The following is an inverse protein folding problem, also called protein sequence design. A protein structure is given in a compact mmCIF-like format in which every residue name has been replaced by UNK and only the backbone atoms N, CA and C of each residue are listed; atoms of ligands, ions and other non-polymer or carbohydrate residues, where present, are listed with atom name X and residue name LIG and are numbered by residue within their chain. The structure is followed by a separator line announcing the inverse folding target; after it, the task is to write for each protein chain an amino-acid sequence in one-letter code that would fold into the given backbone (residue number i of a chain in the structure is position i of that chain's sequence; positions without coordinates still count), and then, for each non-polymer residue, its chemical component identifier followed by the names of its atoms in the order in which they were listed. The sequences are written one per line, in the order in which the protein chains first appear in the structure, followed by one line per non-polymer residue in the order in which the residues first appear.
data_IF_710421673693
#
_entry.id   IF_710421673693
#
_cell.length_a   1.000
_cell.length_b   1.000
_cell.length_c   1.000
_cell.angle_alpha   90.00
_cell.angle_beta   90.00
_cell.angle_gamma   90.00
#
_symmetry.space_group_name_H-M   'P 1'
#
loop_
_entity.id
_entity.type
_entity.pdbx_description
1 polymer ?
#
# COMPACT_ATOMS: atom_id res chain seq x y z
N UNK A 1 -53.07 -10.70 -15.41
CA UNK A 1 -52.32 -11.53 -14.88
C UNK A 1 -50.89 -11.05 -15.65
N UNK A 2 -49.85 -10.31 -14.56
CA UNK A 2 -49.17 -9.69 -15.09
C UNK A 2 -47.64 -10.83 -14.75
N UNK A 3 -47.07 -11.27 -15.83
CA UNK A 3 -45.91 -12.41 -15.46
C UNK A 3 -44.40 -11.42 -15.04
N UNK A 4 -43.96 -11.83 -13.65
CA UNK A 4 -42.91 -10.80 -12.76
C UNK A 4 -41.79 -11.68 -13.44
N UNK A 5 -41.02 -11.20 -14.65
CA UNK A 5 -39.94 -11.50 -15.05
C UNK A 5 -38.90 -11.51 -13.65
N UNK A 6 -38.40 -13.03 -13.39
CA UNK A 6 -37.42 -13.30 -12.20
C UNK A 6 -35.91 -12.70 -13.12
N UNK A 7 -35.30 -11.61 -12.85
CA UNK A 7 -34.26 -10.91 -12.60
C UNK A 7 -33.08 -12.39 -12.23
N UNK A 8 -32.45 -12.76 -13.15
CA UNK A 8 -30.89 -13.87 -13.26
C UNK A 8 -30.33 -13.27 -11.88
N UNK A 9 -29.87 -13.99 -10.96
CA UNK A 9 -29.05 -13.48 -9.90
C UNK A 9 -27.87 -12.93 -10.38
N UNK A 10 -26.52 -12.04 -10.51
CA UNK A 10 -25.51 -11.98 -10.85
C UNK A 10 -24.52 -13.11 -10.63
N UNK A 11 -23.75 -13.48 -11.46
CA UNK A 11 -22.94 -14.77 -11.78
C UNK A 11 -21.82 -14.51 -10.24
N UNK A 12 -22.27 -15.47 -9.23
CA UNK A 12 -21.50 -15.82 -8.28
C UNK A 12 -20.04 -16.38 -9.02
N UNK A 13 -18.61 -15.26 -9.01
CA UNK A 13 -17.53 -16.10 -9.22
C UNK A 13 -17.21 -17.32 -8.72
N UNK A 14 -17.29 -18.35 -9.49
CA UNK A 14 -16.88 -19.84 -9.53
C UNK A 14 -16.04 -20.34 -8.28
N UNK A 15 -16.66 -21.25 -7.37
CA UNK A 15 -15.50 -21.42 -6.29
C UNK A 15 -15.11 -22.77 -7.30
N UNK A 16 -14.05 -22.31 -8.24
CA UNK A 16 -13.10 -23.26 -8.52
C UNK A 16 -12.02 -22.82 -8.51
N UNK A 17 -10.87 -23.92 -8.77
CA UNK A 17 -9.54 -23.76 -8.58
C UNK A 17 -8.88 -22.64 -8.99
N UNK A 18 -9.81 -21.78 -9.97
CA UNK A 18 -9.53 -20.39 -10.85
C UNK A 18 -9.12 -19.18 -9.69
N UNK A 19 -10.24 -19.43 -8.87
CA UNK A 19 -10.63 -18.88 -7.53
C UNK A 19 -9.31 -18.36 -6.67
N UNK A 20 -9.24 -19.42 -6.21
CA UNK A 20 -8.16 -20.04 -5.45
C UNK A 20 -6.59 -19.62 -5.77
N UNK A 21 -6.75 -19.89 -7.32
CA UNK A 21 -5.35 -19.36 -7.99
C UNK A 21 -5.45 -17.93 -7.61
N UNK A 22 -5.90 -16.90 -7.98
CA UNK A 22 -6.58 -15.57 -7.91
C UNK A 22 -5.78 -14.56 -7.04
N UNK A 23 -6.76 -15.52 -5.71
CA UNK A 23 -6.42 -15.36 -3.93
C UNK A 23 -4.87 -15.28 -3.55
N UNK A 24 -4.51 -16.47 -4.18
CA UNK A 24 -2.60 -16.94 -3.59
C UNK A 24 -2.22 -15.49 -4.54
N UNK A 25 -2.33 -15.25 -5.92
CA UNK A 25 -1.63 -14.09 -6.54
C UNK A 25 -2.11 -12.65 -5.85
N UNK A 26 -3.24 -12.60 -5.50
CA UNK A 26 -3.63 -11.08 -4.56
C UNK A 26 -2.78 -11.38 -3.17
N UNK A 27 -2.39 -12.64 -2.68
CA UNK A 27 -1.89 -12.57 -1.38
C UNK A 27 0.23 -12.58 -1.79
N UNK A 28 0.40 -13.23 -2.69
CA UNK A 28 1.50 -12.63 -3.43
C UNK A 28 1.67 -11.66 -3.67
N UNK A 29 1.25 -10.62 -4.21
CA UNK A 29 1.31 -9.38 -4.96
C UNK A 29 1.20 -8.73 -3.26
N UNK A 30 0.77 -9.12 -2.43
CA UNK A 30 0.89 -8.24 -0.77
C UNK A 30 2.06 -8.55 -0.31
N UNK A 31 2.58 -9.96 -0.24
CA UNK A 31 4.03 -10.07 0.11
C UNK A 31 4.94 -9.02 -0.37
N UNK A 32 4.79 -8.82 -1.44
CA UNK A 32 5.95 -8.44 -2.61
C UNK A 32 5.87 -6.81 -2.08
N UNK A 33 4.93 -6.19 -2.01
CA UNK A 33 5.29 -4.46 -1.27
C UNK A 33 6.34 -4.58 -0.08
N UNK A 34 6.10 -5.37 0.83
CA UNK A 34 7.46 -4.76 1.68
C UNK A 34 8.79 -5.55 1.61
N UNK A 35 8.52 -6.79 1.53
CA UNK A 35 9.68 -7.93 1.75
C UNK A 35 11.25 -6.87 0.76
N UNK A 36 10.97 -6.52 0.25
CA UNK A 36 11.99 -5.94 -0.49
C UNK A 36 12.94 -4.54 0.35
N UNK A 37 11.61 -3.84 0.74
CA UNK A 37 12.07 -2.63 1.58
C UNK A 37 12.95 -2.80 2.50
N UNK A 38 11.74 -3.68 3.45
CA UNK A 38 12.16 -3.75 4.95
C UNK A 38 13.36 -4.32 5.17
N UNK A 39 13.67 -5.26 4.41
CA UNK A 39 14.90 -6.01 4.39
C UNK A 39 16.49 -5.52 4.42
N UNK A 40 16.24 -4.08 3.75
CA UNK A 40 17.26 -2.92 4.05
C UNK A 40 17.91 -2.63 5.14
N UNK A 41 16.77 -2.29 6.14
CA UNK A 41 17.47 -1.71 7.52
C UNK A 41 18.42 -2.56 8.19
N UNK A 42 18.37 -3.79 8.44
CA UNK A 42 18.99 -4.10 9.42
C UNK A 42 20.48 -4.67 8.75
N UNK A 43 20.57 -4.72 7.24
CA UNK A 43 22.00 -4.58 6.64
C UNK A 43 22.39 -3.57 6.23
N UNK A 44 21.60 -2.61 6.56
CA UNK A 44 22.26 -1.31 5.95
C UNK A 44 23.79 -0.99 6.51
N UNK A 45 24.18 -0.91 7.56
CA UNK A 45 25.77 -0.37 8.08
C UNK A 45 26.73 -1.64 7.48
N UNK A 46 26.26 -2.73 6.78
CA UNK A 46 27.24 -3.94 5.96
C UNK A 46 26.88 -3.16 4.47
N UNK A 47 26.02 -2.69 4.08
CA UNK A 47 26.07 -1.71 2.94
C UNK A 47 26.99 -0.55 2.83
N UNK A 48 26.67 0.22 4.18
CA UNK A 48 27.56 1.04 4.16
C UNK A 48 29.16 1.37 3.64
N UNK A 49 29.58 0.10 4.77
CA UNK A 49 30.61 -0.37 4.78
C UNK A 49 31.22 -0.76 3.34
N UNK A 50 30.76 -1.50 2.66
CA UNK A 50 30.80 -2.42 1.48
C UNK A 50 31.12 -1.59 0.41
N UNK A 51 30.22 -0.57 0.18
CA UNK A 51 29.51 0.10 -1.17
C UNK A 51 30.10 1.55 -0.99
N UNK A 52 30.94 1.87 0.36
CA UNK A 52 31.26 3.40 0.49
C UNK A 52 30.33 4.86 1.02
N UNK A 53 29.36 4.13 1.24
CA UNK A 53 28.01 5.25 1.47
C UNK A 53 28.65 6.03 2.50
N UNK A 54 28.12 7.81 2.38
CA UNK A 54 27.79 8.24 3.72
C UNK A 54 26.69 7.87 4.55
N UNK A 55 26.40 8.18 5.40
CA UNK A 55 24.95 8.29 6.50
C UNK A 55 24.05 9.29 5.05
N UNK A 56 24.41 9.96 4.87
CA UNK A 56 23.06 10.70 3.61
C UNK A 56 22.91 9.85 2.99
N UNK A 57 23.54 9.24 2.24
CA UNK A 57 23.42 8.27 0.72
C UNK A 57 22.96 7.52 1.32
N UNK A 58 22.96 6.49 2.46
CA UNK A 58 22.33 5.39 2.96
C UNK A 58 20.91 5.60 3.45
N UNK A 59 20.76 7.21 4.10
CA UNK A 59 19.49 7.75 4.37
C UNK A 59 18.84 7.92 3.02
N UNK A 60 19.20 8.12 1.52
CA UNK A 60 18.72 8.74 0.91
C UNK A 60 18.36 7.26 -0.13
N UNK A 61 19.18 6.60 0.15
CA UNK A 61 18.87 4.95 -0.50
C UNK A 61 17.69 4.48 0.32
N UNK A 62 17.46 4.47 1.64
CA UNK A 62 16.14 3.70 2.12
C UNK A 62 15.46 4.84 2.05
N UNK A 63 15.05 6.22 1.21
CA UNK A 63 14.35 6.89 1.29
C UNK A 63 13.35 7.16 -0.06
N UNK A 64 14.04 6.34 -1.14
CA UNK A 64 14.15 6.66 -2.80
C UNK A 64 13.46 5.57 -3.15
N UNK A 65 12.84 5.03 -2.46
CA UNK A 65 11.11 3.72 -2.82
C UNK A 65 9.97 5.08 -2.72
N UNK A 66 10.14 5.80 -1.78
CA UNK A 66 8.94 6.44 -1.34
C UNK A 66 8.45 7.55 -2.40
N UNK A 67 10.02 8.14 -2.48
CA UNK A 67 10.43 9.39 -3.54
C UNK A 67 9.59 8.48 -5.16
N UNK A 68 9.83 7.42 -5.40
CA UNK A 68 9.63 6.61 -6.91
C UNK A 68 7.74 6.43 -6.67
N UNK A 69 7.36 6.17 -5.18
CA UNK A 69 5.96 6.11 -4.94
C UNK A 69 4.93 7.00 -5.73
N UNK A 70 5.88 8.53 -4.84
CA UNK A 70 4.91 9.98 -5.29
C UNK A 70 5.15 10.03 -6.41
N UNK A 71 6.09 9.65 -7.30
CA UNK A 71 6.51 10.05 -9.16
C UNK A 71 5.77 9.17 -9.60
N UNK A 72 5.81 7.76 -9.60
CA UNK A 72 4.75 6.80 -10.46
C UNK A 72 3.32 6.61 -10.39
N UNK A 73 3.00 6.29 -9.33
CA UNK A 73 1.45 5.99 -8.68
C UNK A 73 0.74 7.10 -9.77
N UNK A 74 0.54 8.32 -10.52
CA UNK A 74 0.02 8.65 -10.97
C UNK A 74 0.06 8.30 -12.56
N UNK A 75 0.98 7.58 -12.91
CA UNK A 75 0.82 6.77 -14.33
C UNK A 75 0.43 5.02 -14.14
N UNK A 76 -0.08 4.63 -13.03
CA UNK A 76 -0.51 3.56 -12.55
C UNK A 76 -1.48 3.09 -13.56
N UNK A 77 -2.61 4.00 -12.97
CA UNK A 77 -3.94 3.50 -13.71
C UNK A 77 -3.88 3.80 -14.95
N UNK A 78 -3.30 4.53 -15.95
CA UNK A 78 -2.92 4.63 -17.29
C UNK A 78 -2.44 3.63 -17.85
N UNK A 79 -1.53 3.21 -17.41
CA UNK A 79 -0.81 1.56 -18.13
C UNK A 79 -1.52 0.49 -17.92
N UNK A 80 -2.48 0.53 -16.69
CA UNK A 80 -3.20 -0.71 -16.33
C UNK A 80 -4.56 -0.27 -17.73
N UNK A 81 -5.23 0.90 -17.97
CA UNK A 81 -6.06 0.81 -18.85
C UNK A 81 -5.36 0.32 -20.52
N UNK A 82 -4.18 1.32 -20.76
CA UNK A 82 -3.42 0.32 -21.84
C UNK A 82 -2.93 -0.68 -22.04
N UNK A 83 -2.45 -1.32 -21.17
CA UNK A 83 -1.97 -2.90 -20.85
C UNK A 83 -2.71 -3.74 -20.82
N UNK A 84 -3.71 -3.21 -19.91
CA UNK A 84 -4.78 -4.77 -19.22
C UNK A 84 -4.13 -4.40 -17.67
N UNK A 85 -5.08 -4.98 -16.31
CA UNK A 85 -5.10 -5.17 -14.76
C UNK A 85 -3.53 -5.62 -14.72
N UNK A 86 -4.23 -7.08 -15.24
CA UNK A 86 -3.31 -7.83 -14.74
C UNK A 86 -1.91 -8.02 -15.68
N UNK A 87 -1.89 -8.07 -16.60
CA UNK A 87 -0.13 -7.39 -17.43
C UNK A 87 0.44 -6.45 -16.61
N UNK A 88 0.12 -5.28 -16.02
CA UNK A 88 0.28 -4.30 -15.43
C UNK A 88 0.94 -5.02 -13.99
N UNK A 89 0.58 -5.48 -13.52
CA UNK A 89 0.57 -6.19 -12.14
C UNK A 89 1.82 -7.19 -12.70
N UNK A 90 1.54 -8.00 -13.49
CA UNK A 90 2.67 -9.21 -13.68
C UNK A 90 3.79 -8.51 -13.84
N UNK A 91 3.90 -7.46 -14.79
CA UNK A 91 5.08 -6.31 -15.54
C UNK A 91 5.72 -6.37 -14.45
N UNK A 92 4.83 -5.36 -13.54
CA UNK A 92 5.45 -4.74 -12.37
C UNK A 92 6.11 -6.10 -11.23
N UNK A 93 5.46 -6.86 -11.32
CA UNK A 93 6.47 -7.77 -10.54
C UNK A 93 7.74 -8.44 -10.66
N UNK A 94 7.80 -8.00 -12.28
CA UNK A 94 8.72 -8.45 -13.15
C UNK A 94 10.02 -7.66 -13.03
N UNK A 95 9.69 -6.42 -13.27
CA UNK A 95 10.91 -5.46 -12.80
C UNK A 95 11.09 -5.10 -11.31
N UNK A 96 10.04 -5.33 -10.50
CA UNK A 96 10.34 -5.54 -8.75
C UNK A 96 11.68 -6.47 -9.08
N UNK A 97 11.26 -7.97 -9.30
CA UNK A 97 12.63 -9.10 -9.51
C UNK A 97 13.82 -8.44 -10.10
N UNK A 98 13.61 -7.99 -11.16
CA UNK A 98 14.74 -6.85 -11.95
C UNK A 98 15.32 -6.17 -10.86
N UNK A 99 14.68 -5.19 -10.62
CA UNK A 99 15.31 -4.00 -9.34
C UNK A 99 16.46 -4.93 -8.21
N UNK A 100 15.22 -6.05 -7.64
CA UNK A 100 15.82 -6.90 -6.51
C UNK A 100 17.00 -7.57 -6.97
N UNK A 101 17.46 -7.83 -8.10
CA UNK A 101 18.31 -8.47 -8.33
C UNK A 101 19.71 -7.49 -8.86
N UNK A 102 19.44 -6.05 -9.64
CA UNK A 102 20.23 -5.32 -9.96
C UNK A 102 21.26 -4.61 -8.62
N UNK A 103 20.13 -4.73 -7.43
CA UNK A 103 20.26 -4.02 -6.36
C UNK A 103 21.12 -4.89 -5.60
N UNK A 104 21.14 -6.11 -5.55
CA UNK A 104 21.59 -7.52 -4.53
C UNK A 104 23.28 -7.73 -5.86
N UNK A 105 23.73 -7.46 -6.93
CA UNK A 105 24.70 -7.32 -7.26
C UNK A 105 25.83 -6.54 -7.35
N UNK A 106 26.83 -6.57 -7.56
CA UNK A 106 27.99 -5.85 -7.97
C UNK A 106 28.10 -4.73 -8.67
N UNK A 107 28.49 -3.48 -8.92
CA UNK A 107 28.36 -2.59 -9.83
C UNK A 107 28.17 -0.94 -9.67
N UNK A 108 28.97 -0.49 -10.40
CA UNK A 108 28.89 1.43 -9.61
C UNK A 108 27.33 1.45 -10.24
N UNK A 109 26.67 2.43 -9.02
CA UNK A 109 25.18 2.85 -9.61
C UNK A 109 24.11 1.61 -9.33
N UNK A 110 24.57 0.41 -9.37
CA UNK A 110 23.36 -0.62 -9.33
C UNK A 110 22.44 -0.90 -8.53
N UNK A 111 23.17 -0.54 -7.07
CA UNK A 111 22.11 -0.30 -5.90
C UNK A 111 20.82 0.74 -5.89
N UNK A 112 21.17 2.20 -6.70
CA UNK A 112 20.34 2.79 -6.74
C UNK A 112 19.32 2.66 -8.07
N UNK A 113 19.89 2.30 -8.82
CA UNK A 113 18.56 1.83 -10.28
C UNK A 113 17.98 0.46 -9.42
N UNK A 114 18.45 -0.43 -8.68
CA UNK A 114 17.51 -1.14 -8.74
C UNK A 114 16.81 -1.15 -7.79
N UNK A 115 17.16 0.00 -6.26
CA UNK A 115 15.99 0.70 -5.64
C UNK A 115 14.99 1.10 -6.17
N UNK A 116 15.47 2.19 -6.91
CA UNK A 116 14.56 2.81 -7.93
C UNK A 116 13.65 1.90 -9.16
N UNK A 117 14.14 1.33 -9.41
CA UNK A 117 12.83 0.01 -9.69
C UNK A 117 12.22 -0.46 -9.13
N UNK A 118 12.44 -1.21 -7.89
CA UNK A 118 11.89 -1.74 -6.92
C UNK A 118 11.03 -0.59 -6.16
N UNK A 119 10.88 -0.05 -6.08
CA UNK A 119 9.84 1.36 -5.74
C UNK A 119 9.05 1.69 -6.22
N UNK A 120 9.55 2.11 -8.15
CA UNK A 120 8.60 1.95 -9.26
C UNK A 120 7.16 0.66 -9.18
N UNK A 121 8.03 -0.25 -9.33
CA UNK A 121 7.19 -1.68 -9.56
C UNK A 121 5.97 -1.44 -8.39
N UNK A 122 6.59 -1.28 -6.80
CA UNK A 122 5.65 -1.13 -6.02
C UNK A 122 4.68 -0.63 -6.07
N UNK A 123 5.26 1.07 -6.09
CA UNK A 123 3.50 1.97 -6.73
C UNK A 123 2.91 1.54 -7.56
N UNK A 124 2.86 0.86 -8.35
CA UNK A 124 2.17 0.30 -9.45
C UNK A 124 1.49 -0.57 -8.22
N UNK A 125 1.80 -1.74 -8.15
CA UNK A 125 1.48 -2.64 -7.25
C UNK A 125 0.66 -2.37 -6.46
N UNK A 126 0.83 -1.47 -5.36
CA UNK A 126 0.31 -0.19 -4.12
C UNK A 126 -1.19 0.23 -4.86
N UNK A 127 -1.22 0.93 -6.35
CA UNK A 127 -2.43 1.80 -6.41
C UNK A 127 -3.03 0.47 -7.05
N UNK A 128 -2.65 -0.23 -7.99
CA UNK A 128 -3.71 -1.63 -8.38
C UNK A 128 -4.30 -2.56 -7.47
N UNK A 129 -3.73 -2.99 -6.61
CA UNK A 129 -4.34 -4.09 -5.46
C UNK A 129 -5.72 -3.76 -5.30
N UNK A 130 -5.67 -2.67 -4.98
CA UNK A 130 -7.12 -1.96 -4.70
C UNK A 130 -8.71 -2.20 -5.93
N UNK A 131 -8.16 -1.71 -6.93
CA UNK A 131 -8.78 -1.43 -7.92
C UNK A 131 -9.29 -3.58 -8.30
N UNK A 132 -8.02 -4.13 -8.26
CA UNK A 132 -8.66 -5.82 -8.58
C UNK A 132 -9.15 -6.04 -7.31
N UNK A 133 -9.12 -5.92 -6.20
CA UNK A 133 -9.58 -6.10 -5.39
C UNK A 133 -11.39 -5.75 -5.25
N UNK A 134 -11.34 -4.63 -5.57
CA UNK A 134 -12.54 -3.99 -5.96
C UNK A 134 -13.41 -4.84 -7.02
N UNK A 135 -12.63 -5.09 -8.31
CA UNK A 135 -13.06 -5.81 -9.41
C UNK A 135 -13.60 -7.29 -9.21
N UNK A 136 -12.80 -7.97 -8.59
CA UNK A 136 -12.72 -9.26 -8.14
C UNK A 136 -13.78 -9.60 -7.26
N UNK A 137 -13.73 -8.81 -5.62
CA UNK A 137 -14.24 -9.10 -4.43
C UNK A 137 -15.28 -8.00 -4.30
N UNK A 138 -15.93 -7.22 -5.17
CA UNK A 138 -17.02 -5.88 -4.48
C UNK A 138 -17.80 -6.30 -3.22
N UNK A 139 -17.70 -7.45 -2.77
CA UNK A 139 -18.60 -7.23 -1.06
C UNK A 139 -17.84 -7.71 -0.32
N UNK A 140 -16.39 -7.99 -0.46
CA UNK A 140 -15.53 -8.70 0.52
C UNK A 140 -14.06 -7.62 0.30
N UNK A 141 -14.08 -6.13 0.17
CA UNK A 141 -12.96 -5.18 0.04
C UNK A 141 -12.46 -5.20 1.24
N UNK A 142 -13.05 -5.13 2.79
CA UNK A 142 -12.73 -5.11 4.16
C UNK A 142 -12.00 -6.19 4.27
N UNK A 143 -12.52 -7.33 4.07
CA UNK A 143 -11.85 -8.50 4.68
C UNK A 143 -10.53 -9.12 3.56
N UNK A 144 -10.65 -8.34 2.32
CA UNK A 144 -9.21 -9.19 1.24
C UNK A 144 -8.46 -7.73 1.32
N UNK A 145 -8.66 -6.53 1.35
CA UNK A 145 -7.63 -5.58 1.80
C UNK A 145 -7.20 -6.26 3.16
N UNK A 146 -7.13 -6.46 4.32
CA UNK A 146 -7.01 -6.71 5.59
C UNK A 146 -5.78 -7.96 5.58
N UNK A 147 -6.46 -8.79 4.58
CA UNK A 147 -5.85 -10.28 4.43
C UNK A 147 -4.59 -10.39 3.88
N UNK A 148 -4.17 -9.24 2.59
CA UNK A 148 -3.25 -8.97 2.08
C UNK A 148 -2.31 -8.14 2.81
N UNK A 149 -2.97 -7.04 3.31
CA UNK A 149 -2.06 -5.93 4.31
C UNK A 149 -1.44 -7.55 5.46
N UNK A 150 -2.39 -8.00 5.71
CA UNK A 150 -1.49 -8.75 7.32
C UNK A 150 -0.52 -9.63 6.53
N UNK A 151 -0.39 -10.31 5.26
CA UNK A 151 0.43 -11.09 4.66
C UNK A 151 1.57 -9.96 3.65
N UNK A 152 1.55 -8.73 3.62
CA UNK A 152 2.51 -7.60 3.68
C UNK A 152 3.33 -7.79 4.81
N UNK A 153 2.09 -7.54 6.36
CA UNK A 153 3.60 -7.34 7.43
C UNK A 153 3.76 -8.66 7.81
N UNK A 154 3.29 -9.29 7.57
CA UNK A 154 4.32 -10.96 7.72
C UNK A 154 5.49 -11.12 6.99
N UNK A 155 5.20 -10.68 5.81
CA UNK A 155 6.28 -11.02 4.50
C UNK A 155 7.08 -9.44 4.95
N UNK A 156 7.20 -8.71 5.78
CA UNK A 156 7.85 -7.28 5.98
C UNK A 156 8.60 -7.89 7.60
N UNK A 157 8.11 -8.41 8.15
CA UNK A 157 8.61 -9.14 9.76
C UNK A 157 9.67 -10.16 9.31
N UNK A 158 8.75 -10.55 8.27
CA UNK A 158 10.24 -12.42 7.73
C UNK A 158 11.05 -11.80 7.27
N UNK A 159 10.96 -10.78 6.60
CA UNK A 159 12.47 -10.21 5.60
C UNK A 159 13.36 -9.35 6.64
N UNK A 160 12.84 -8.39 7.30
CA UNK A 160 13.86 -8.10 8.58
C UNK A 160 14.40 -8.99 9.31
N UNK A 161 13.93 -9.57 9.74
CA UNK A 161 14.41 -10.73 10.74
C UNK A 161 15.21 -11.60 9.78
N UNK A 162 14.90 -12.25 8.81
CA UNK A 162 15.68 -13.54 8.41
C UNK A 162 17.21 -12.45 7.82
N UNK A 163 17.20 -11.25 7.32
CA UNK A 163 18.09 -10.95 6.55
C UNK A 163 19.28 -10.65 7.28
N UNK A 164 19.64 -10.55 8.18
CA UNK A 164 20.91 -10.48 9.16
C UNK A 164 21.71 -12.03 9.04
N UNK A 165 20.41 -12.89 9.81
CA UNK A 165 21.29 -14.22 9.60
C UNK A 165 21.47 -14.82 8.07
N UNK A 166 21.16 -14.40 7.68
CA UNK A 166 21.11 -15.25 6.33
C UNK A 166 22.40 -14.63 5.60
N UNK A 167 22.78 -13.40 5.78
CA UNK A 167 23.58 -12.80 5.60
C UNK A 167 25.00 -12.80 6.12
N UNK A 168 24.85 -13.88 7.26
CA UNK A 168 26.05 -13.75 7.96
C UNK A 168 26.22 -15.49 7.43
N UNK A 169 25.56 -16.30 6.99
CA UNK A 169 25.97 -18.00 6.71
C UNK A 169 26.23 -17.83 4.82
N UNK A 170 26.62 -17.02 4.16
CA UNK A 170 26.25 -17.12 2.89
C UNK A 170 27.74 -15.60 2.55
N UNK A 171 29.03 -16.33 1.98
CA UNK A 171 30.28 -16.03 1.27
C UNK A 171 29.48 -13.87 1.15
N UNK A 172 28.41 -14.06 -0.06
CA UNK A 172 27.87 -13.10 -0.47
C UNK A 172 27.18 -12.00 0.68
N UNK A 173 27.24 -12.69 1.59
CA UNK A 173 26.21 -11.29 2.88
C UNK A 173 25.06 -11.05 2.25
N UNK A 174 24.98 -9.40 2.90
CA UNK A 174 23.53 -9.06 2.29
C UNK A 174 23.23 -8.80 1.06
N UNK A 175 24.25 -8.97 -0.06
CA UNK A 175 23.68 -9.47 -1.42
C UNK A 175 22.66 -10.47 -1.44
N UNK A 176 22.96 -11.13 -1.46
CA UNK A 176 22.56 -12.69 -1.35
C UNK A 176 20.79 -12.64 -0.78
N UNK A 177 21.38 -12.26 0.65
CA UNK A 177 20.14 -11.95 1.54
C UNK A 177 18.99 -10.91 0.77
N UNK A 178 19.24 -9.97 0.22
CA UNK A 178 18.26 -8.88 0.02
C UNK A 178 17.82 -9.78 -1.62
N UNK A 179 18.62 -10.31 -2.47
CA UNK A 179 18.67 -10.98 -4.10
C UNK A 179 17.35 -12.33 -3.69
N UNK A 180 17.57 -13.01 -2.53
CA UNK A 180 16.66 -13.81 -2.32
C UNK A 180 14.84 -13.40 -2.74
N UNK A 181 14.43 -12.40 -2.26
CA UNK A 181 13.54 -11.83 -2.04
C UNK A 181 12.56 -11.59 -3.86
N UNK A 182 13.92 -11.65 -4.86
CA UNK A 182 13.53 -11.35 -6.08
C UNK A 182 12.49 -12.52 -6.68
N UNK A 183 12.86 -14.03 -6.05
CA UNK A 183 11.84 -15.29 -6.14
C UNK A 183 10.40 -15.36 -5.70
N UNK A 184 10.05 -14.57 -4.61
CA UNK A 184 8.79 -14.06 -4.27
C UNK A 184 8.26 -13.49 -5.83
N UNK A 185 9.04 -12.56 -6.13
CA UNK A 185 8.43 -11.99 -7.04
C UNK A 185 8.39 -12.23 -8.45
N UNK A 186 8.97 -13.72 -8.68
CA UNK A 186 8.95 -14.59 -10.08
C UNK A 186 7.58 -15.62 -9.17
N UNK A 187 7.48 -16.11 -8.15
CA UNK A 187 6.75 -16.88 -7.81
C UNK A 187 5.10 -16.05 -8.12
N UNK A 188 4.93 -14.97 -7.93
CA UNK A 188 3.82 -13.74 -8.10
C UNK A 188 3.84 -13.65 -9.50
N UNK A 189 4.65 -13.54 -10.38
CA UNK A 189 4.43 -13.73 -11.55
C UNK A 189 3.98 -14.77 -12.58
N UNK A 190 4.78 -16.11 -12.39
CA UNK A 190 3.73 -17.04 -12.40
C UNK A 190 2.43 -17.51 -12.32
N UNK A 191 2.20 -16.95 -11.01
CA UNK A 191 1.08 -17.17 -10.58
C UNK A 191 -0.33 -16.92 -10.77
N UNK A 192 -0.01 -15.22 -11.57
CA UNK A 192 -0.32 -14.21 -12.24
C UNK A 192 -0.55 -14.59 -13.84
N UNK A 193 0.09 -15.59 -14.50
CA UNK A 193 0.66 -16.03 -15.66
C UNK A 193 -0.76 -16.52 -16.62
N UNK A 194 -1.52 -17.23 -15.61
CA UNK A 194 -2.89 -17.89 -16.79
C UNK A 194 -3.60 -16.49 -17.35
N UNK A 195 -3.58 -15.49 -16.38
CA UNK A 195 -4.53 -13.80 -16.44
C UNK A 195 -4.09 -13.53 -17.60
N UNK A 196 -2.65 -13.31 -17.12
CA UNK A 196 -2.05 -12.67 -18.27
C UNK A 196 -1.99 -12.96 -19.81
N UNK A 197 -1.83 -14.84 -19.85
CA UNK A 197 -2.09 -14.91 -21.17
C UNK A 197 -3.80 -14.77 -21.60
N UNK A 198 -4.64 -15.59 -20.77
CA UNK A 198 -5.90 -15.31 -21.13
C UNK A 198 -6.27 -14.00 -21.29
N UNK A 199 -6.25 -13.13 -20.95
CA UNK A 199 -6.23 -11.65 -21.62
C UNK A 199 -5.98 -11.43 -23.25
N UNK A 200 -4.86 -12.48 -22.97
CA UNK A 200 -4.58 -11.83 -24.66
C UNK A 200 -5.36 -12.68 -25.64
N UNK A 201 -5.61 -13.72 -25.37
CA UNK A 201 -6.63 -14.47 -26.37
C UNK A 201 -7.96 -13.95 -26.36
N UNK A 202 -8.69 -13.14 -25.28
CA UNK A 202 -9.96 -12.68 -25.99
C UNK A 202 -9.67 -11.43 -26.93
N UNK A 203 -9.04 -10.29 -26.33
CA UNK A 203 -8.41 -9.22 -27.48
C UNK A 203 -7.87 -9.70 -28.86
N UNK A 204 -7.47 -10.79 -29.16
CA UNK A 204 -7.14 -11.27 -30.32
C UNK A 204 -8.36 -12.00 -31.01
N UNK A 205 -9.21 -12.61 -30.55
CA UNK A 205 -10.42 -13.00 -30.89
C UNK A 205 -11.60 -12.35 -30.88
N UNK A 206 -11.34 -10.50 -30.85
CA UNK A 206 -12.40 -9.89 -31.37
C UNK A 206 -12.14 -10.01 -32.64
N UNK A 207 -12.98 -10.57 -33.88
CA UNK A 207 -13.37 -10.77 -34.76
C UNK A 207 -13.31 -8.99 -35.36
N UNK A 208 -12.73 -8.72 -36.58
CA UNK A 208 -13.09 -7.72 -37.08
C UNK A 208 -14.59 -8.20 -38.08
N UNK A 209 -15.68 -7.29 -37.82
CA UNK A 209 -16.65 -7.86 -37.99
C UNK A 209 -16.20 -7.49 -39.35
N UNK A 210 -15.98 -9.19 -40.29
CA UNK A 210 -16.09 -9.05 -41.84
C UNK A 210 -17.47 -8.95 -42.50
N UNK A 211 -18.03 -8.16 -42.87
CA UNK A 211 -19.13 -7.96 -43.72
C UNK A 211 -19.43 -8.96 -44.35
N UNK A 212 -20.29 -9.70 -44.13
CA UNK A 212 -20.88 -10.48 -45.12
C UNK A 212 -22.00 -11.51 -44.56
N UNK A 213 -23.24 -10.74 -44.74
CA UNK A 213 -24.48 -11.55 -45.34
C UNK A 213 -26.02 -10.05 -45.19
N UNK A 214 -26.13 -10.12 -46.84
CA UNK A 214 -27.09 -9.45 -46.92
C UNK A 214 -28.54 -9.79 -46.89
N UNK A 215 -29.58 -9.72 -46.07
CA UNK A 215 -30.71 -10.05 -46.06
C UNK A 215 -31.78 -8.99 -45.80
N UNK A 216 -32.25 -8.60 -47.08
CA UNK A 216 -33.48 -7.67 -46.42
C UNK A 216 -34.72 -7.57 -45.17
N UNK A 217 -34.58 -7.17 -44.26
CA UNK A 217 -36.00 -7.31 -43.25
C UNK A 217 -35.52 -7.74 -42.15
N UNK A 218 -34.79 -7.41 -41.12
CA UNK A 218 -34.73 -6.52 -40.09
C UNK A 218 -34.56 -5.35 -39.42
N UNK A 219 -35.70 -4.93 -39.46
CA UNK A 219 -35.80 -3.42 -38.57
C UNK A 219 -34.80 -3.41 -37.15
N UNK A 220 -34.10 -2.61 -37.48
CA UNK A 220 -32.90 -1.65 -36.95
C UNK A 220 -33.54 -1.08 -35.62
N UNK A 221 -33.43 -2.29 -33.92
CA UNK A 221 -33.46 -1.57 -33.00
C UNK A 221 -32.33 -1.12 -32.98
N UNK A 222 -32.06 0.56 -32.75
CA UNK A 222 -30.90 1.18 -32.10
C UNK A 222 -30.57 0.70 -31.17
N UNK A 223 -29.31 0.08 -31.35
CA UNK A 223 -27.94 -0.81 -30.52
C UNK A 223 -27.80 0.53 -29.69
N UNK A 224 -28.17 0.82 -28.61
CA UNK A 224 -27.79 1.32 -26.96
C UNK A 224 -26.13 1.55 -27.48
N UNK A 225 -25.66 3.00 -27.68
CA UNK A 225 -24.47 3.00 -27.69
C UNK A 225 -23.30 2.33 -26.68
N UNK A 226 -22.91 1.54 -27.05
CA UNK A 226 -21.74 0.37 -25.45
C UNK A 226 -21.04 1.50 -24.93
N UNK A 227 -20.96 1.70 -24.14
CA UNK A 227 -20.44 2.69 -23.31
C UNK A 227 -19.09 2.40 -23.12
N UNK A 228 -18.17 3.49 -23.71
CA UNK A 228 -16.60 3.53 -24.11
C UNK A 228 -16.46 3.50 -22.18
N UNK A 229 -15.53 2.11 -22.03
CA UNK A 229 -15.01 2.25 -20.67
C UNK A 229 -14.35 3.76 -20.04
N UNK A 230 -14.92 4.29 -19.24
CA UNK A 230 -15.12 5.11 -18.42
C UNK A 230 -13.33 5.09 -18.32
N UNK A 231 -12.60 6.31 -18.31
CA UNK A 231 -11.14 6.20 -18.41
C UNK A 231 -11.12 6.05 -17.05
N UNK A 232 -9.94 5.79 -16.47
CA UNK A 232 -9.73 6.12 -14.82
C UNK A 232 -9.03 7.72 -15.06
N UNK A 233 -9.82 9.01 -14.34
CA UNK A 233 -9.00 9.76 -14.38
C UNK A 233 -8.81 10.33 -12.75
N UNK A 234 -8.14 10.39 -12.11
CA UNK A 234 -7.92 11.47 -11.16
C UNK A 234 -9.24 12.05 -10.63
N UNK A 235 -9.87 12.03 -9.67
CA UNK A 235 -10.74 12.57 -9.25
C UNK A 235 -10.78 13.85 -8.67
N UNK A 236 -10.03 14.59 -9.12
CA UNK A 236 -9.85 16.09 -8.35
C UNK A 236 -10.45 16.92 -7.97
N UNK A 237 -12.12 17.04 -8.48
CA UNK A 237 -12.72 17.88 -8.10
C UNK A 237 -13.68 17.37 -7.04
N UNK A 238 -13.55 16.10 -6.84
CA UNK A 238 -14.69 15.63 -5.70
C UNK A 238 -13.84 15.78 -4.46
N UNK A 239 -14.46 16.47 -3.38
CA UNK A 239 -13.98 16.66 -2.16
C UNK A 239 -13.62 15.47 -1.17
N UNK A 240 -14.50 14.15 -1.64
CA UNK A 240 -14.65 12.81 -1.11
C UNK A 240 -13.38 12.51 -1.52
N UNK A 241 -12.56 12.89 -2.72
CA UNK A 241 -11.41 12.11 -2.90
C UNK A 241 -10.57 13.01 -2.24
N UNK A 242 -10.35 13.82 -1.71
CA UNK A 242 -9.57 15.18 -0.89
C UNK A 242 -9.36 14.46 0.62
N UNK A 243 -10.54 13.91 0.80
CA UNK A 243 -10.90 13.75 1.95
C UNK A 243 -10.10 12.41 2.88
N UNK A 244 -10.20 11.45 1.62
CA UNK A 244 -9.67 9.93 1.73
C UNK A 244 -7.90 10.36 1.26
N UNK A 245 -7.54 11.19 0.37
CA UNK A 245 -6.06 11.05 0.12
C UNK A 245 -5.61 12.11 1.40
N UNK A 246 -6.24 13.00 2.13
CA UNK A 246 -5.98 13.91 3.18
C UNK A 246 -5.20 12.66 4.40
N UNK A 247 -6.25 11.96 4.73
CA UNK A 247 -6.64 11.12 5.61
C UNK A 247 -5.18 10.06 5.04
N UNK A 248 -5.23 9.32 3.84
CA UNK A 248 -4.42 8.69 3.66
C UNK A 248 -2.59 9.00 3.61
N UNK A 249 -2.46 10.48 3.82
CA UNK A 249 -1.23 10.79 3.57
C UNK A 249 -0.72 11.36 5.02
N UNK A 250 -1.93 12.01 6.19
CA UNK A 250 -1.59 11.67 7.50
C UNK A 250 -1.48 10.65 8.72
N UNK A 251 -2.08 9.79 7.68
CA UNK A 251 -1.69 8.38 8.77
C UNK A 251 -0.06 7.80 7.78
N UNK A 252 0.01 8.27 7.02
CA UNK A 252 1.50 7.62 6.38
C UNK A 252 2.63 8.55 6.96
N UNK A 253 2.25 9.82 7.17
CA UNK A 253 3.00 10.71 7.85
C UNK A 253 3.51 10.07 9.61
N UNK A 254 2.45 10.01 9.71
CA UNK A 254 2.40 9.73 11.72
C UNK A 254 3.20 8.32 11.67
N UNK A 255 3.34 7.40 10.62
CA UNK A 255 3.39 6.37 10.58
C UNK A 255 4.73 5.98 10.33
N UNK A 256 5.88 6.39 9.44
CA UNK A 256 7.12 6.90 8.74
C UNK A 256 7.74 7.88 9.81
N UNK A 257 7.46 8.68 10.53
CA UNK A 257 7.73 9.28 11.74
C UNK A 257 7.85 8.48 13.06
N UNK A 258 7.21 8.07 13.37
CA UNK A 258 7.37 6.86 14.34
C UNK A 258 8.72 5.88 13.80
N UNK A 259 8.56 5.38 12.94
CA UNK A 259 9.38 4.73 12.12
C UNK A 259 10.77 5.16 12.72
N UNK A 260 10.70 6.10 12.02
CA UNK A 260 12.26 7.06 12.59
C UNK A 260 12.32 7.46 13.32
N UNK A 261 11.73 7.78 14.39
CA UNK A 261 11.85 9.00 15.44
C UNK A 261 11.55 8.12 16.69
N UNK A 262 10.48 7.51 16.90
CA UNK A 262 9.98 6.64 17.72
C UNK A 262 11.43 6.01 19.09
N UNK A 263 12.59 5.54 18.21
CA UNK A 263 13.74 4.95 19.21
C UNK A 263 14.25 6.25 19.80
N UNK A 264 14.40 7.26 18.97
CA UNK A 264 15.35 8.73 19.87
C UNK A 264 14.09 9.47 20.66
N UNK A 265 12.77 9.64 20.36
CA UNK A 265 12.30 10.04 21.37
C UNK A 265 12.41 9.15 22.77
N UNK A 266 12.08 7.89 22.85
CA UNK A 266 12.37 6.89 23.98
C UNK A 266 12.94 7.12 24.50
N UNK A 267 14.79 7.33 24.02
CA UNK A 267 15.82 7.42 24.64
C UNK A 267 15.92 8.75 25.06
N UNK A 268 15.36 10.09 24.61
CA UNK A 268 15.00 11.20 25.33
C UNK A 268 14.53 11.06 26.39
N UNK A 269 13.27 10.19 26.24
CA UNK A 269 12.00 10.08 27.57
C UNK A 269 12.83 9.21 28.79
N UNK A 270 14.22 8.64 28.39
CA UNK A 270 14.79 7.92 29.74
C UNK A 270 15.18 5.93 29.53
N UNK A 271 14.81 5.91 28.36
CA UNK A 271 14.57 4.92 28.48
C UNK A 271 15.77 4.09 27.13
N UNK A 272 16.82 3.08 28.23
CA UNK A 272 18.28 2.40 27.11
C UNK A 272 18.06 2.54 25.91
N UNK A 273 19.11 2.53 24.99
CA UNK A 273 18.72 2.07 23.66
C UNK A 273 18.15 0.77 23.02
N UNK A 274 18.65 -0.33 23.89
CA UNK A 274 17.84 -1.55 24.08
C UNK A 274 16.45 -1.84 24.36
N UNK A 275 16.07 -0.97 25.27
CA UNK A 275 14.47 -0.74 25.75
C UNK A 275 13.81 -0.07 24.52
N UNK A 276 14.35 1.34 24.00
CA UNK A 276 13.71 2.07 22.82
C UNK A 276 13.92 0.64 21.62
N UNK A 277 14.62 0.09 21.09
CA UNK A 277 14.47 -0.92 20.29
C UNK A 277 13.59 -2.05 20.41
N UNK A 278 12.77 -2.44 21.54
CA UNK A 278 11.93 -3.35 21.96
C UNK A 278 10.78 -2.32 21.72
N UNK A 279 10.45 -1.58 22.32
CA UNK A 279 9.35 -0.52 22.20
C UNK A 279 9.11 0.02 20.70
N UNK A 280 10.33 -0.19 20.14
CA UNK A 280 9.49 -0.18 18.42
C UNK A 280 9.50 -1.40 17.69
N UNK A 281 10.21 -2.47 18.30
CA UNK A 281 9.63 -3.92 17.82
C UNK A 281 7.90 -3.69 18.09
N UNK A 282 7.53 -3.61 19.88
CA UNK A 282 6.13 -3.50 20.01
C UNK A 282 5.47 -2.51 19.37
N UNK A 283 5.98 -1.21 19.13
CA UNK A 283 4.96 -0.70 18.01
C UNK A 283 4.29 -1.23 16.68
N UNK A 284 5.31 -1.87 15.87
CA UNK A 284 5.72 -2.58 14.87
C UNK A 284 4.33 -3.79 14.79
N UNK A 285 4.82 -4.92 15.91
CA UNK A 285 3.77 -5.86 16.49
C UNK A 285 2.55 -5.32 16.69
N UNK A 286 1.75 -4.12 17.66
CA UNK A 286 0.62 -3.65 17.16
C UNK A 286 0.11 -3.38 16.37
N UNK A 287 0.98 -2.67 15.55
CA UNK A 287 0.25 -2.56 14.05
C UNK A 287 -0.32 -3.63 13.40
N UNK A 288 0.57 -5.12 13.38
CA UNK A 288 -0.18 -5.71 13.00
C UNK A 288 -1.71 -6.28 13.64
N UNK A 289 -1.97 -6.09 15.04
CA UNK A 289 -3.06 -6.14 15.81
C UNK A 289 -4.20 -5.36 15.26
N UNK A 290 -3.65 -4.24 15.39
CA UNK A 290 -4.52 -2.61 14.44
C UNK A 290 -5.03 -3.41 12.92
N UNK A 291 -4.10 -3.79 12.10
CA UNK A 291 -4.32 -4.38 10.63
C UNK A 291 -5.39 -5.36 10.96
N UNK A 292 -4.82 -6.56 11.75
CA UNK A 292 -6.71 -7.32 11.79
C UNK A 292 -7.50 -7.36 12.22
N UNK A 293 -7.30 -6.25 13.56
CA UNK A 293 -8.49 -5.72 13.91
C UNK A 293 -9.37 -4.77 12.82
N UNK A 294 -8.62 -4.23 12.17
CA UNK A 294 -9.57 -3.12 10.99
C UNK A 294 -10.29 -3.96 9.85
N UNK A 295 -9.14 -4.68 9.54
CA UNK A 295 -9.58 -5.71 8.20
C UNK A 295 -10.71 -6.93 9.07
N UNK A 296 -11.33 -7.26 10.56
CA UNK A 296 -12.09 -8.14 11.07
C UNK A 296 -13.69 -6.48 11.13
N UNK A 297 -13.69 -5.64 11.29
CA UNK A 297 -14.65 -4.55 12.01
C UNK A 297 -14.67 -3.76 10.72
N UNK A 298 -14.17 -3.70 9.53
CA UNK A 298 -14.72 -2.89 8.53
C UNK A 298 -16.08 -3.39 7.68
N UNK A 299 -15.88 -4.85 7.43
CA UNK A 299 -16.85 -5.23 6.68
C UNK A 299 -18.52 -4.81 7.64
N UNK A 300 -18.26 -4.97 9.10
CA UNK A 300 -19.54 -5.19 9.79
C UNK A 300 -20.04 -3.53 9.78
N UNK A 301 -19.28 -2.81 9.44
CA UNK A 301 -19.46 -0.83 9.89
C UNK A 301 -20.33 -0.71 8.66
N UNK A 302 -21.39 -0.27 8.56
CA UNK A 302 -22.16 1.27 7.61
C UNK A 302 -21.60 2.20 7.31
N UNK A 303 -20.51 2.97 7.83
CA UNK A 303 -20.25 3.72 7.97
C UNK A 303 -18.80 3.49 8.93
N UNK A 304 -17.56 4.04 8.26
CA UNK A 304 -16.38 3.86 8.34
C UNK A 304 -16.28 4.90 9.44
N UNK A 305 -16.54 5.68 9.78
CA UNK A 305 -15.96 7.16 10.93
C UNK A 305 -16.02 6.98 12.21
N UNK A 306 -16.77 6.08 12.28
CA UNK A 306 -16.28 6.08 13.91
C UNK A 306 -14.85 4.52 14.22
N UNK A 307 -15.23 3.83 13.29
CA UNK A 307 -13.41 3.10 13.30
C UNK A 307 -12.30 4.25 13.42
N UNK A 308 -12.43 5.04 12.17
CA UNK A 308 -11.61 6.06 11.86
C UNK A 308 -11.18 7.05 13.38
N UNK A 309 -12.15 7.29 14.06
CA UNK A 309 -11.97 8.44 15.02
C UNK A 309 -11.20 7.00 16.32
N UNK A 310 -11.80 6.22 16.38
CA UNK A 310 -11.18 5.45 17.67
C UNK A 310 -9.42 5.55 17.15
N UNK A 311 -9.29 4.91 15.93
CA UNK A 311 -7.65 4.92 15.85
C UNK A 311 -6.99 5.93 16.06
N UNK A 312 -7.49 7.25 15.14
CA UNK A 312 -6.78 8.55 15.32
C UNK A 312 -6.53 8.67 17.06
N UNK A 313 -7.81 8.48 17.66
CA UNK A 313 -7.73 8.69 19.11
C UNK A 313 -6.85 7.99 19.65
N UNK A 314 -6.36 6.75 18.87
CA UNK A 314 -5.43 5.94 19.61
C UNK A 314 -4.15 6.67 19.09
N UNK A 315 -4.36 6.96 18.24
CA UNK A 315 -2.71 7.52 17.45
C UNK A 315 -2.17 9.03 18.76
N UNK A 316 -3.61 9.68 18.86
CA UNK A 316 -2.91 10.95 19.44
C UNK A 316 -2.81 10.39 21.26
N UNK A 317 -3.45 9.40 21.35
CA UNK A 317 -2.96 9.39 23.02
C UNK A 317 -1.98 8.47 23.25
N UNK A 318 -1.52 7.98 21.88
CA UNK A 318 0.15 7.70 21.82
C UNK A 318 1.19 8.84 21.69
N UNK A 319 0.73 9.72 21.04
CA UNK A 319 1.44 10.91 20.69
C UNK A 319 1.59 12.28 22.24
N UNK A 320 0.87 12.21 22.66
CA UNK A 320 0.80 12.67 23.57
C UNK A 320 0.82 12.47 25.18
N UNK A 321 0.89 10.90 25.07
CA UNK A 321 1.07 10.12 26.35
C UNK A 321 2.63 10.42 26.53
N UNK A 322 3.06 9.89 25.38
CA UNK A 322 4.99 10.18 25.19
C UNK A 322 5.33 11.39 25.50
N UNK A 323 4.33 12.54 25.45
CA UNK A 323 4.95 13.79 25.90
C UNK A 323 5.21 14.41 27.63
N UNK A 324 3.45 14.24 27.91
CA UNK A 324 2.94 14.26 28.74
C UNK A 324 2.73 13.54 30.31
N UNK A 325 3.36 11.97 29.44
CA UNK A 325 3.64 10.60 30.71
C UNK A 325 4.73 9.42 30.33
N UNK A 326 6.18 10.22 30.07
CA UNK A 326 6.77 9.32 29.35
C UNK A 326 7.23 8.41 30.41
N UNK A 327 7.21 7.88 31.65
CA UNK A 327 7.27 6.95 32.03
C UNK A 327 6.89 5.46 32.05
N UNK A 328 5.63 5.90 31.20
CA UNK A 328 4.36 4.78 30.22
C UNK A 328 4.53 4.73 28.76
N UNK A 329 6.23 4.97 28.28
CA UNK A 329 6.61 4.86 26.84
C UNK A 329 5.86 3.43 26.11
N UNK A 330 6.28 2.63 26.78
CA UNK A 330 5.93 1.30 25.95
C UNK A 330 4.13 0.92 25.42
N UNK A 331 3.36 1.77 26.92
CA UNK A 331 2.00 1.76 26.40
C UNK A 331 1.88 2.87 25.69
N UNK A 332 2.88 3.97 25.44
CA UNK A 332 2.55 5.01 24.13
C UNK A 332 2.75 4.65 22.85
N UNK A 333 4.06 3.66 22.84
CA UNK A 333 4.38 3.00 21.41
C UNK A 333 3.05 2.04 20.68
N UNK A 334 2.61 1.10 21.68
CA UNK A 334 1.53 0.49 21.90
C UNK A 334 0.36 0.54 20.61
N UNK A 335 -0.12 1.98 21.66
CA UNK A 335 -1.78 2.71 21.26
C UNK A 335 -1.28 3.50 19.70
N UNK A 336 0.12 4.19 19.68
CA UNK A 336 0.45 4.37 18.31
C UNK A 336 0.94 3.37 17.10
N UNK A 337 1.02 2.47 17.54
CA UNK A 337 1.22 1.06 16.07
C UNK A 337 0.06 0.70 16.15
N UNK A 338 -0.98 0.44 17.34
CA UNK A 338 -2.27 0.34 16.63
C UNK A 338 -3.42 1.13 15.50
N UNK A 339 -3.07 2.24 16.19
CA UNK A 339 -3.78 3.25 15.44
C UNK A 339 -2.79 3.02 13.48
N UNK A 340 -1.74 3.19 13.30
CA UNK A 340 -0.98 3.20 12.43
C UNK A 340 -0.88 1.97 11.19
N UNK A 341 -1.12 0.82 12.18
CA UNK A 341 -1.73 -0.70 11.35
C UNK A 341 -3.04 -0.43 10.97
N UNK A 342 -4.00 0.24 12.12
CA UNK A 342 -5.40 -0.15 11.59
C UNK A 342 -5.71 0.82 10.53
N UNK A 343 -5.10 2.59 10.46
CA UNK A 343 -5.28 3.01 9.57
C UNK A 343 -5.00 3.11 8.47
N UNK A 344 -3.96 2.20 7.87
CA UNK A 344 -3.65 1.93 6.44
C UNK A 344 -4.56 1.37 5.88
N UNK A 345 -5.07 0.04 6.81
CA UNK A 345 -5.98 -0.84 6.14
C UNK A 345 -7.42 -0.41 5.81
N UNK A 346 -7.53 0.87 6.69
CA UNK A 346 -8.81 1.77 6.49
C UNK A 346 -8.57 2.11 5.38
N UNK A 347 -7.50 3.61 5.23
CA UNK A 347 -7.33 4.16 4.12
C UNK A 347 -7.47 3.18 2.39
N UNK A 348 -6.74 1.97 2.59
CA UNK A 348 -6.97 1.05 1.28
C UNK A 348 -8.05 0.39 0.86
N UNK A 349 -9.03 0.31 2.20
CA UNK A 349 -10.39 -0.49 2.13
C UNK A 349 -11.53 0.80 1.24
N UNK A 350 -11.18 2.27 1.59
CA UNK A 350 -11.72 3.62 1.27
C UNK A 350 -11.95 3.35 -0.18
N UNK A 351 -10.31 3.44 -0.62
CA UNK A 351 -10.47 3.35 -2.22
C UNK A 351 -11.50 2.55 -3.18
N UNK A 352 -11.73 1.09 -2.90
CA UNK A 352 -13.01 0.30 -2.75
C UNK A 352 -14.27 0.93 -2.84
N UNK A 353 -14.41 1.46 -1.03
CA UNK A 353 -15.73 1.91 -0.46
C UNK A 353 -16.20 2.81 -1.10
N UNK A 354 -15.35 3.83 -1.70
CA UNK A 354 -15.78 5.11 -1.79
C UNK A 354 -15.88 5.56 -3.35
N UNK A 355 -15.41 4.18 -4.10
CA UNK A 355 -15.69 4.29 -5.50
C UNK A 355 -16.91 3.47 -5.96
N UNK A 356 -17.74 4.20 -7.78
CA UNK A 356 -18.58 2.77 -8.11
C UNK A 356 -18.13 1.60 -8.84
N UNK A 357 -17.00 1.74 -9.79
CA UNK A 357 -16.19 0.74 -10.11
C UNK A 357 -15.00 0.83 -9.69
N UNK A 358 -14.23 -0.04 -10.14
CA UNK A 358 -12.69 -0.16 -10.54
C UNK A 358 -11.59 0.40 -10.70
N UNK A 359 -11.86 1.30 -11.83
CA UNK A 359 -11.51 2.78 -12.68
C UNK A 359 -11.51 3.76 -11.98
N UNK A 360 -12.36 3.70 -11.47
CA UNK A 360 -12.06 5.15 -10.11
C UNK A 360 -11.35 5.23 -8.84
N UNK A 361 -11.83 3.44 -8.52
CA UNK A 361 -10.55 2.91 -7.38
C UNK A 361 -9.82 3.51 -7.92
N UNK A 362 -8.99 2.67 -8.89
CA UNK A 362 -7.28 2.76 -9.87
C UNK A 362 -7.30 4.16 -9.36
N UNK A 363 -8.02 5.55 -10.17
CA UNK A 363 -8.05 6.87 -10.04
C UNK A 363 -7.99 7.50 -8.80
N UNK A 364 -8.93 7.32 -7.43
CA UNK A 364 -8.53 7.02 -5.83
C UNK A 364 -7.82 7.18 -5.25
N UNK A 365 -7.43 5.89 -5.63
CA UNK A 365 -5.70 5.04 -5.29
C UNK A 365 -4.67 5.89 -5.43
N UNK A 366 -4.34 6.11 -6.52
CA UNK A 366 -3.48 6.94 -7.23
C UNK A 366 -3.23 8.45 -6.92
N UNK A 367 -4.38 9.39 -6.52
CA UNK A 367 -4.48 10.38 -6.35
C UNK A 367 -3.85 10.66 -4.63
N UNK A 368 -4.63 9.40 -3.63
CA UNK A 368 -4.33 9.21 -2.62
C UNK A 368 -2.66 9.04 -2.35
N UNK A 369 -2.42 7.87 -3.05
CA UNK A 369 -0.89 7.63 -2.67
C UNK A 369 0.20 8.72 -2.95
N UNK A 370 -0.05 9.34 -4.12
CA UNK A 370 0.64 9.87 -4.78
C UNK A 370 0.94 11.12 -3.92
N UNK A 371 -0.25 11.54 -3.55
CA UNK A 371 -0.13 12.94 -2.30
C UNK A 371 0.51 12.29 -0.56
N UNK A 372 -0.05 11.11 -0.96
CA UNK A 372 0.36 10.48 0.55
C UNK A 372 1.39 10.50 0.43
N UNK A 373 1.91 9.95 0.16
CA UNK A 373 3.90 9.49 0.08
C UNK A 373 4.92 10.91 0.12
N UNK A 374 4.27 11.94 -0.73
CA UNK A 374 4.69 12.84 -0.37
C UNK A 374 4.78 13.85 0.84
N UNK A 375 3.72 13.48 1.79
CA UNK A 375 3.19 13.94 3.04
C UNK A 375 3.71 13.20 4.13
N UNK A 376 4.24 11.89 3.81
CA UNK A 376 4.97 10.40 4.18
C UNK A 376 6.20 11.14 4.44
N UNK A 377 7.20 11.29 3.30
CA UNK A 377 8.53 11.64 2.98
C UNK A 377 8.61 13.30 3.27
N UNK A 378 7.54 14.13 3.76
CA UNK A 378 8.07 14.93 4.31
C UNK A 378 7.94 15.65 6.11
N UNK A 379 7.06 14.14 6.11
CA UNK A 379 7.12 14.37 7.76
C UNK A 379 8.25 13.73 9.02
N UNK A 380 8.83 12.89 8.66
CA UNK A 380 10.07 12.74 9.45
C UNK A 380 10.85 13.82 9.54
N UNK A 381 11.43 14.49 7.99
CA UNK A 381 12.18 15.90 7.66
C UNK A 381 11.77 16.85 8.35
N UNK A 382 10.28 17.41 8.53
CA UNK A 382 9.91 18.33 9.40
C UNK A 382 10.01 18.16 10.72
N UNK A 383 9.83 16.85 10.92
CA UNK A 383 9.79 16.96 12.63
C UNK A 383 11.18 16.68 12.80
N UNK A 384 12.18 16.28 12.20
CA UNK A 384 13.84 16.17 13.06
C UNK A 384 14.06 17.78 12.38
N UNK A 385 13.99 18.43 11.50
CA UNK A 385 14.35 19.94 11.49
C UNK A 385 13.77 20.55 12.54
N UNK A 386 12.40 20.48 12.97
CA UNK A 386 11.96 21.05 14.44
C UNK A 386 12.49 20.61 15.57
N UNK A 387 12.84 19.28 15.33
CA UNK A 387 13.74 18.75 16.76
C UNK A 387 15.34 19.59 16.86
N UNK A 388 15.67 19.71 15.82
CA UNK A 388 16.84 20.31 15.71
C UNK A 388 16.96 21.53 15.94
N UNK A 389 16.04 22.57 15.98
CA UNK A 389 15.74 23.97 15.78
C UNK A 389 15.51 23.75 17.39
N UNK A 390 14.69 23.13 17.91
CA UNK A 390 14.02 23.85 19.54
C UNK A 390 14.78 22.81 20.06
N UNK A 391 15.89 22.11 19.77
CA UNK A 391 16.76 21.00 20.79
C UNK A 391 15.65 20.06 21.94
N UNK A 392 14.76 20.20 22.09
CA UNK A 392 13.56 19.24 22.63
C UNK A 392 12.33 18.77 21.75
N UNK A 393 12.01 17.35 22.12
CA UNK A 393 10.54 16.84 21.37
C UNK A 393 9.09 17.52 21.67
N UNK A 394 9.40 18.15 22.63
CA UNK A 394 7.89 19.12 22.76
C UNK A 394 7.17 19.40 21.63
N UNK A 395 7.77 20.47 20.34
CA UNK A 395 7.30 20.97 19.70
C UNK A 395 6.85 20.01 18.42
N UNK A 396 8.20 19.28 18.13
CA UNK A 396 7.95 17.95 17.33
C UNK A 396 6.60 17.26 17.80
N UNK A 397 6.30 16.61 19.05
CA UNK A 397 5.45 15.44 19.20
C UNK A 397 3.66 16.68 19.18
N UNK A 398 4.08 17.63 20.14
CA UNK A 398 2.49 18.62 19.12
C UNK A 398 2.08 18.68 18.18
N UNK A 399 3.41 18.49 17.15
CA UNK A 399 2.85 18.79 15.85
C UNK A 399 2.24 17.49 15.15
N UNK A 400 3.13 16.38 15.60
CA UNK A 400 2.44 15.09 15.49
C UNK A 400 0.59 14.62 16.57
N UNK A 401 0.91 15.49 17.35
CA UNK A 401 -0.79 15.47 17.83
C UNK A 401 -2.02 16.27 17.03
N UNK A 402 -1.23 17.32 15.97
CA UNK A 402 -2.59 18.24 15.84
C UNK A 402 -2.37 17.36 13.91
N UNK A 403 -1.19 16.78 13.36
CA UNK A 403 -1.34 15.79 12.70
C UNK A 403 -2.39 14.77 12.66
N UNK A 404 -2.62 14.12 14.02
CA UNK A 404 -3.29 12.93 14.43
C UNK A 404 -4.67 12.89 14.61
N UNK A 405 -5.10 14.75 15.04
CA UNK A 405 -6.23 15.33 15.51
C UNK A 405 -6.88 15.83 13.58
N UNK A 406 -5.84 16.32 12.63
CA UNK A 406 -6.32 16.21 11.29
C UNK A 406 -6.71 15.01 11.02
N UNK A 407 -5.95 13.96 11.15
CA UNK A 407 -6.19 12.75 10.91
C UNK A 407 -7.89 12.23 10.94
N UNK A 408 -7.98 12.73 12.40
CA UNK A 408 -9.32 12.01 12.82
C UNK A 408 -10.71 13.06 12.05
N UNK A 409 -10.31 14.05 11.92
CA UNK A 409 -11.43 14.95 11.00
C UNK A 409 -11.46 14.32 9.48
N UNK A 410 -10.36 14.20 9.10
CA UNK A 410 -10.56 13.47 7.56
C UNK A 410 -11.31 12.14 7.22
N UNK A 411 -10.50 11.93 8.43
CA UNK A 411 -10.95 9.80 8.40
C UNK A 411 -12.46 10.30 9.02
N UNK A 412 -12.85 11.21 9.51
CA UNK A 412 -14.76 11.11 10.04
C UNK A 412 -15.44 11.79 8.67
N UNK A 413 -15.02 12.65 8.05
CA UNK A 413 -15.28 12.98 6.85
C UNK A 413 -15.76 11.69 5.87
N UNK A 414 -14.27 11.19 5.29
CA UNK A 414 -14.15 9.95 4.54
C UNK A 414 -14.84 8.74 4.80
N UNK A 415 -14.69 8.35 6.17
CA UNK A 415 -15.37 7.70 6.58
C UNK A 415 -17.29 7.50 6.46
N UNK A 416 -17.94 8.63 6.13
CA UNK A 416 -19.21 8.09 5.96
C UNK A 416 -19.96 7.54 4.47
N UNK A 417 -20.85 7.12 4.26
CA UNK A 417 -21.37 5.73 3.46
C UNK A 417 -21.51 6.91 2.34
N UNK A 418 -20.62 7.67 1.61
CA UNK A 418 -20.66 8.21 0.15
C UNK A 418 -20.28 7.63 -1.05
N UNK A 419 -20.00 7.91 -2.09
CA UNK A 419 -19.32 7.26 -3.49
C UNK A 419 -19.43 8.83 -3.93
N UNK A 420 -18.01 8.86 -4.50
CA UNK A 420 -17.69 9.67 -5.93
C UNK A 420 -18.44 9.78 -6.68
N UNK A 421 -19.49 10.86 -7.15
CA UNK A 421 -20.59 11.16 -8.00
C UNK A 421 -22.00 10.51 -7.64
N UNK A 422 -21.82 10.05 -6.06
CA UNK A 422 -23.25 10.31 -5.73
C UNK A 422 -23.31 10.90 -4.63
#
# INVERSE_FOLDING_TARGET
MTAVRASTPPSTVGRGPRAGLLLLGVLLLGANLRAGITAVGPVLPQIEEQVGLSAFQASLLVSLPLVAFAAVSPFAPRLAERCGLERTLGSALAVLAVGIVLRSISGPGLIWVGTLLLGAAIAVLNVLIPSLIKRDWPQRIGPMTGLYQSVTALAAALASGLVVPIAGVVPSGWRFALGIWAGLAVIGVATLLPWILGTASVRAATPTATAHASGPDAAASPSAPVARPERARLPLRSPLAWQVSLFMGLQSTIYYTMITWLPAIQIANGASAVQAGWFHFAFQECGLVGTLFSAFVIPRLRAQSGLGIVLAGAGLVGVLGMLLLPGLSLLWALCAGFCTGGAIVLAMALFGLRTVDYHQAAGLSSMAQSLGYVLAALGPVVIGLVKDATGSWTLPLLLLAGIAVAQGVFVALAGRPRTIGG
#
